data_IF_491015760767
#
_entry.id   IF_491015760767
#
_cell.length_a   1.000
_cell.length_b   1.000
_cell.length_c   1.000
_cell.angle_alpha   90.00
_cell.angle_beta   90.00
_cell.angle_gamma   90.00
#
_symmetry.space_group_name_H-M   'P 1'
#
loop_
_entity.id
_entity.type
_entity.pdbx_description
1 polymer ?
2 non-polymer ?
3 non-polymer ?
4 non-polymer ?
5 water ?
#
# COMPACT_ATOMS: atom_id res chain seq x y z
N UNK A 1 1.12 -25.31 6.48
CA UNK A 1 1.92 -24.55 5.47
C UNK A 1 3.39 -24.57 5.89
N UNK A 2 4.31 -24.40 4.93
CA UNK A 2 5.74 -24.31 5.23
C UNK A 2 6.04 -23.11 6.13
N UNK A 3 7.23 -23.09 6.75
CA UNK A 3 7.68 -21.90 7.46
C UNK A 3 7.72 -20.73 6.46
N UNK A 4 7.49 -19.48 6.92
CA UNK A 4 7.33 -18.36 5.98
C UNK A 4 8.44 -18.26 4.93
N UNK A 5 9.71 -18.34 5.34
CA UNK A 5 10.83 -18.24 4.38
C UNK A 5 10.87 -19.44 3.42
N UNK A 6 10.50 -20.64 3.90
CA UNK A 6 10.32 -21.87 3.08
C UNK A 6 9.27 -21.62 2.01
N UNK A 7 8.13 -21.06 2.44
CA UNK A 7 7.03 -20.77 1.49
C UNK A 7 7.50 -19.75 0.46
N UNK A 8 8.13 -18.67 0.93
CA UNK A 8 8.65 -17.63 0.02
C UNK A 8 9.61 -18.23 -1.04
N UNK A 9 10.50 -19.12 -0.61
CA UNK A 9 11.42 -19.77 -1.57
C UNK A 9 10.64 -20.59 -2.63
N UNK A 10 9.66 -21.35 -2.17
CA UNK A 10 8.81 -22.12 -3.09
C UNK A 10 8.15 -21.18 -4.09
N UNK A 11 7.61 -20.07 -3.58
CA UNK A 11 6.99 -19.03 -4.41
C UNK A 11 7.91 -18.47 -5.49
N UNK A 12 9.13 -18.10 -5.12
CA UNK A 12 10.08 -17.56 -6.11
C UNK A 12 10.42 -18.63 -7.16
N UNK A 13 10.57 -19.87 -6.71
CA UNK A 13 10.95 -20.96 -7.61
C UNK A 13 9.82 -21.19 -8.63
N UNK A 14 8.58 -21.18 -8.13
CA UNK A 14 7.41 -21.43 -8.98
C UNK A 14 7.09 -20.27 -9.91
N UNK A 15 7.24 -19.05 -9.42
CA UNK A 15 6.95 -17.85 -10.22
C UNK A 15 8.09 -17.40 -11.14
N UNK A 16 9.31 -17.86 -10.86
CA UNK A 16 10.51 -17.29 -11.48
C UNK A 16 10.53 -15.78 -11.27
N UNK A 17 10.05 -15.31 -10.12
CA UNK A 17 10.07 -13.87 -9.80
C UNK A 17 10.64 -13.64 -8.42
N UNK A 18 10.90 -12.37 -8.07
CA UNK A 18 11.36 -12.04 -6.73
C UNK A 18 10.21 -11.68 -5.82
N UNK A 19 10.32 -12.09 -4.55
CA UNK A 19 9.38 -11.73 -3.51
C UNK A 19 10.15 -10.89 -2.50
N UNK A 20 9.48 -9.85 -1.98
CA UNK A 20 10.04 -9.03 -0.91
C UNK A 20 9.02 -9.06 0.21
N UNK A 21 9.49 -9.25 1.45
CA UNK A 21 8.56 -9.41 2.56
C UNK A 21 9.16 -8.84 3.83
N UNK A 22 8.31 -8.20 4.64
CA UNK A 22 8.65 -7.93 6.03
C UNK A 22 7.41 -8.06 6.91
N UNK A 23 7.61 -8.52 8.13
CA UNK A 23 6.57 -8.48 9.17
C UNK A 23 7.14 -7.73 10.36
N UNK A 24 6.44 -6.69 10.79
CA UNK A 24 6.98 -5.73 11.77
C UNK A 24 5.91 -5.36 12.80
N UNK A 25 6.24 -5.38 14.09
CA UNK A 25 5.32 -4.88 15.12
C UNK A 25 4.94 -3.43 14.84
N UNK A 26 3.65 -3.15 14.84
CA UNK A 26 3.18 -1.78 14.66
C UNK A 26 3.65 -0.85 15.77
N UNK A 27 3.54 -1.29 17.02
CA UNK A 27 3.81 -0.38 18.16
C UNK A 27 5.30 -0.03 18.27
N UNK A 28 6.17 -1.04 18.17
CA UNK A 28 7.60 -0.81 18.42
C UNK A 28 8.48 -0.75 17.18
N UNK A 29 8.02 -1.37 16.09
CA UNK A 29 8.90 -1.55 14.91
C UNK A 29 9.82 -2.78 14.95
N UNK A 30 9.65 -3.63 15.95
CA UNK A 30 10.35 -4.91 16.03
C UNK A 30 10.11 -5.69 14.72
N UNK A 31 11.18 -6.07 14.04
CA UNK A 31 11.06 -6.92 12.85
C UNK A 31 11.00 -8.39 13.25
N UNK A 32 9.91 -9.05 12.87
CA UNK A 32 9.75 -10.46 13.20
C UNK A 32 10.43 -11.39 12.21
N UNK A 33 10.28 -11.07 10.92
CA UNK A 33 10.84 -11.88 9.84
C UNK A 33 10.87 -11.00 8.57
N UNK A 34 11.75 -11.35 7.64
CA UNK A 34 12.02 -10.50 6.47
C UNK A 34 12.72 -11.33 5.40
N UNK A 35 12.51 -10.96 4.14
CA UNK A 35 13.13 -11.60 3.00
C UNK A 35 13.27 -10.53 1.94
N UNK A 36 14.49 -10.33 1.47
CA UNK A 36 14.81 -9.28 0.48
C UNK A 36 14.21 -7.94 0.92
N UNK A 37 14.26 -7.66 2.23
CA UNK A 37 13.50 -6.50 2.75
C UNK A 37 14.20 -5.18 2.44
N UNK A 38 15.45 -5.26 1.99
CA UNK A 38 16.18 -4.05 1.58
C UNK A 38 16.37 -3.96 0.07
N UNK A 39 15.62 -4.77 -0.67
CA UNK A 39 15.62 -4.72 -2.14
C UNK A 39 14.44 -3.92 -2.66
N UNK A 40 14.63 -3.21 -3.76
CA UNK A 40 13.56 -2.37 -4.30
C UNK A 40 12.52 -3.14 -5.09
N UNK A 41 11.26 -2.73 -4.92
CA UNK A 41 10.12 -3.27 -5.67
C UNK A 41 9.23 -2.10 -6.07
N UNK A 42 8.57 -2.17 -7.26
CA UNK A 42 7.57 -1.14 -7.56
C UNK A 42 6.43 -1.13 -6.52
N UNK A 43 6.09 0.07 -6.01
CA UNK A 43 4.98 0.22 -5.08
C UNK A 43 3.63 -0.07 -5.74
N UNK A 44 3.46 0.29 -7.00
CA UNK A 44 2.14 0.21 -7.61
C UNK A 44 1.13 0.94 -6.71
N UNK A 45 -0.10 0.42 -6.64
CA UNK A 45 -1.19 1.12 -5.95
C UNK A 45 -1.03 1.14 -4.44
N UNK A 46 -0.07 0.38 -3.90
CA UNK A 46 0.25 0.50 -2.48
C UNK A 46 0.67 1.93 -2.08
N UNK A 47 1.18 2.71 -3.04
CA UNK A 47 1.59 4.11 -2.77
C UNK A 47 0.43 5.00 -2.35
N UNK A 48 -0.78 4.58 -2.68
CA UNK A 48 -1.98 5.36 -2.36
C UNK A 48 -2.18 5.58 -0.84
N UNK A 49 -1.70 4.65 -0.02
CA UNK A 49 -1.74 4.84 1.44
C UNK A 49 -0.80 5.96 1.87
N UNK A 50 0.43 5.91 1.38
CA UNK A 50 1.44 6.93 1.67
C UNK A 50 0.95 8.31 1.19
N UNK A 51 0.39 8.34 -0.02
CA UNK A 51 -0.17 9.56 -0.58
C UNK A 51 -1.17 10.21 0.38
N UNK A 52 -2.10 9.41 0.90
CA UNK A 52 -3.12 9.99 1.78
C UNK A 52 -2.55 10.34 3.14
N UNK A 53 -1.48 9.65 3.54
CA UNK A 53 -0.69 10.11 4.70
C UNK A 53 -0.18 11.53 4.50
N UNK A 54 0.35 11.80 3.32
CA UNK A 54 0.83 13.14 2.96
C UNK A 54 -0.31 14.16 2.99
N UNK A 55 -1.46 13.75 2.44
CA UNK A 55 -2.63 14.63 2.38
C UNK A 55 -3.06 14.99 3.81
N UNK A 56 -3.17 13.97 4.67
CA UNK A 56 -3.48 14.19 6.08
C UNK A 56 -2.46 15.10 6.77
N UNK A 57 -1.17 14.92 6.47
CA UNK A 57 -0.16 15.84 6.99
C UNK A 57 -0.49 17.30 6.62
N UNK A 58 -0.95 17.53 5.39
CA UNK A 58 -1.29 18.89 4.96
C UNK A 58 -2.55 19.41 5.69
N UNK A 59 -3.49 18.51 5.93
CA UNK A 59 -4.66 18.86 6.73
C UNK A 59 -4.22 19.25 8.16
N UNK A 60 -3.38 18.42 8.78
CA UNK A 60 -2.88 18.74 10.14
C UNK A 60 -2.18 20.09 10.20
N UNK A 61 -1.50 20.46 9.12
CA UNK A 61 -0.75 21.72 9.05
C UNK A 61 -1.66 22.94 8.78
N UNK A 62 -2.94 22.69 8.53
CA UNK A 62 -3.86 23.74 8.14
C UNK A 62 -3.64 24.22 6.71
N UNK A 63 -3.10 23.34 5.86
CA UNK A 63 -2.90 23.61 4.41
C UNK A 63 -3.96 22.99 3.51
N UNK A 64 -4.88 22.24 4.12
CA UNK A 64 -5.83 21.40 3.39
C UNK A 64 -6.99 21.08 4.33
N UNK A 65 -8.13 20.69 3.76
CA UNK A 65 -9.27 20.23 4.56
C UNK A 65 -9.85 19.01 3.88
N UNK A 66 -10.15 17.99 4.68
CA UNK A 66 -10.79 16.79 4.14
C UNK A 66 -12.14 17.16 3.53
N UNK A 67 -12.77 18.22 4.03
CA UNK A 67 -14.07 18.70 3.50
C UNK A 67 -13.98 19.40 2.14
N UNK A 68 -12.79 19.86 1.76
CA UNK A 68 -12.65 20.67 0.54
C UNK A 68 -13.06 19.91 -0.73
N UNK A 69 -14.00 20.49 -1.46
CA UNK A 69 -14.53 19.85 -2.66
C UNK A 69 -13.67 20.23 -3.86
N UNK A 70 -13.23 19.21 -4.59
CA UNK A 70 -12.47 19.43 -5.82
C UNK A 70 -13.36 19.07 -7.00
N UNK A 71 -13.42 19.99 -7.95
CA UNK A 71 -14.17 19.80 -9.20
C UNK A 71 -13.16 19.59 -10.32
N UNK A 72 -13.42 18.60 -11.16
CA UNK A 72 -12.45 18.17 -12.15
C UNK A 72 -13.21 17.86 -13.42
N UNK A 73 -12.46 17.60 -14.48
CA UNK A 73 -13.01 17.48 -15.82
C UNK A 73 -12.70 16.11 -16.39
N UNK A 74 -13.46 15.73 -17.41
CA UNK A 74 -13.31 14.41 -17.99
C UNK A 74 -11.88 14.19 -18.49
N UNK A 75 -11.28 15.25 -19.04
CA UNK A 75 -9.91 15.21 -19.53
C UNK A 75 -8.88 14.94 -18.43
N UNK A 76 -9.26 15.12 -17.16
CA UNK A 76 -8.36 14.83 -16.02
C UNK A 76 -8.32 13.36 -15.66
N UNK A 77 -9.22 12.57 -16.25
CA UNK A 77 -9.34 11.18 -15.83
C UNK A 77 -8.34 10.27 -16.52
N UNK A 78 -7.88 9.27 -15.78
CA UNK A 78 -7.05 8.22 -16.35
C UNK A 78 -7.73 6.86 -16.19
N UNK A 79 -7.10 5.84 -16.76
CA UNK A 79 -7.61 4.49 -16.70
C UNK A 79 -7.92 4.05 -15.25
N UNK A 80 -9.08 3.41 -15.08
CA UNK A 80 -9.56 2.81 -13.83
C UNK A 80 -9.92 3.86 -12.77
N UNK A 81 -11.13 4.40 -12.91
CA UNK A 81 -11.57 5.51 -12.08
C UNK A 81 -13.02 5.25 -11.73
N UNK A 82 -13.29 4.11 -11.07
CA UNK A 82 -14.67 3.68 -10.91
C UNK A 82 -15.51 4.66 -10.11
N UNK A 83 -14.90 5.36 -9.15
CA UNK A 83 -15.65 6.30 -8.30
C UNK A 83 -15.62 7.68 -8.93
N UNK A 84 -14.42 8.15 -9.29
CA UNK A 84 -14.26 9.51 -9.77
C UNK A 84 -14.99 9.79 -11.10
N UNK A 85 -15.12 8.80 -11.97
CA UNK A 85 -15.85 9.04 -13.23
C UNK A 85 -17.35 9.32 -12.96
N UNK A 86 -17.83 8.93 -11.78
CA UNK A 86 -19.23 9.17 -11.40
C UNK A 86 -19.51 10.60 -10.93
N UNK A 87 -18.47 11.41 -10.75
CA UNK A 87 -18.65 12.72 -10.11
C UNK A 87 -18.09 13.88 -10.91
N UNK A 88 -18.22 13.80 -12.24
CA UNK A 88 -17.80 14.90 -13.10
C UNK A 88 -18.64 16.15 -12.87
N UNK A 89 -19.91 15.93 -12.50
CA UNK A 89 -20.84 17.03 -12.28
C UNK A 89 -20.62 17.69 -10.92
N UNK A 90 -20.53 16.88 -9.87
CA UNK A 90 -20.57 17.39 -8.50
C UNK A 90 -19.22 17.46 -7.77
N UNK A 91 -18.21 16.78 -8.33
CA UNK A 91 -16.86 16.75 -7.74
C UNK A 91 -16.81 15.82 -6.52
N UNK A 92 -15.69 15.86 -5.82
CA UNK A 92 -15.48 14.99 -4.68
C UNK A 92 -14.66 15.75 -3.66
N UNK A 93 -14.93 15.52 -2.38
CA UNK A 93 -14.13 16.12 -1.32
C UNK A 93 -12.77 15.42 -1.28
N UNK A 94 -11.78 16.12 -0.74
CA UNK A 94 -10.46 15.55 -0.50
C UNK A 94 -10.55 14.20 0.27
N UNK A 95 -11.35 14.17 1.33
CA UNK A 95 -11.54 12.92 2.10
C UNK A 95 -12.16 11.81 1.25
N UNK A 96 -13.18 12.17 0.46
CA UNK A 96 -13.80 11.21 -0.46
C UNK A 96 -12.79 10.68 -1.46
N UNK A 97 -11.91 11.56 -1.93
CA UNK A 97 -10.89 11.18 -2.90
C UNK A 97 -9.93 10.17 -2.27
N UNK A 98 -9.47 10.42 -1.05
CA UNK A 98 -8.65 9.43 -0.34
C UNK A 98 -9.36 8.08 -0.16
N UNK A 99 -10.63 8.14 0.26
CA UNK A 99 -11.42 6.93 0.36
C UNK A 99 -11.48 6.15 -0.98
N UNK A 100 -11.68 6.85 -2.10
CA UNK A 100 -11.79 6.20 -3.40
C UNK A 100 -10.42 5.64 -3.80
N UNK A 101 -9.37 6.43 -3.56
CA UNK A 101 -7.99 6.02 -3.87
C UNK A 101 -7.56 4.76 -3.09
N UNK A 102 -7.82 4.74 -1.79
CA UNK A 102 -7.42 3.61 -0.97
C UNK A 102 -8.38 2.44 -1.10
N UNK A 103 -9.68 2.70 -0.94
CA UNK A 103 -10.62 1.57 -0.82
C UNK A 103 -11.05 1.00 -2.15
N UNK A 104 -10.93 1.76 -3.25
CA UNK A 104 -11.33 1.28 -4.59
C UNK A 104 -10.16 1.28 -5.59
N UNK A 105 -9.01 1.80 -5.13
CA UNK A 105 -7.80 1.92 -5.97
C UNK A 105 -8.02 2.88 -7.16
N UNK A 106 -8.92 3.84 -6.98
CA UNK A 106 -9.28 4.80 -8.02
C UNK A 106 -8.07 5.65 -8.45
N UNK A 107 -7.70 5.51 -9.72
CA UNK A 107 -6.49 6.16 -10.23
C UNK A 107 -6.58 7.66 -10.41
N UNK A 108 -7.70 8.13 -10.95
CA UNK A 108 -7.88 9.57 -11.07
C UNK A 108 -7.98 10.21 -9.69
N UNK A 109 -8.68 9.58 -8.73
CA UNK A 109 -8.68 10.07 -7.35
C UNK A 109 -7.25 10.25 -6.86
N UNK A 110 -6.44 9.22 -7.04
CA UNK A 110 -5.01 9.28 -6.67
C UNK A 110 -4.27 10.45 -7.34
N UNK A 111 -4.42 10.60 -8.66
CA UNK A 111 -3.79 11.72 -9.37
C UNK A 111 -4.23 13.09 -8.89
N UNK A 112 -5.51 13.24 -8.62
CA UNK A 112 -6.01 14.51 -8.11
C UNK A 112 -5.37 14.85 -6.77
N UNK A 113 -5.26 13.85 -5.89
CA UNK A 113 -4.64 14.01 -4.58
C UNK A 113 -3.16 14.29 -4.70
N UNK A 114 -2.52 13.56 -5.61
CA UNK A 114 -1.09 13.73 -5.90
C UNK A 114 -0.80 15.17 -6.28
N UNK A 115 -1.65 15.76 -7.13
CA UNK A 115 -1.50 17.17 -7.46
C UNK A 115 -1.50 18.07 -6.21
N UNK A 116 -2.34 17.76 -5.22
CA UNK A 116 -2.46 18.62 -4.02
C UNK A 116 -1.21 18.60 -3.13
N UNK A 117 -0.38 17.57 -3.27
CA UNK A 117 0.80 17.44 -2.42
C UNK A 117 2.09 17.75 -3.19
N UNK A 118 1.95 18.30 -4.39
CA UNK A 118 3.09 18.73 -5.18
C UNK A 118 3.58 17.69 -6.18
N UNK A 119 2.69 16.81 -6.61
CA UNK A 119 3.06 15.75 -7.56
C UNK A 119 4.02 14.70 -6.97
N UNK A 120 4.52 13.78 -7.81
CA UNK A 120 5.46 12.75 -7.35
C UNK A 120 6.64 13.36 -6.60
N UNK A 121 7.16 14.48 -7.10
CA UNK A 121 8.26 15.16 -6.44
C UNK A 121 7.86 15.60 -5.04
N UNK A 122 6.64 16.12 -4.88
CA UNK A 122 6.17 16.57 -3.54
C UNK A 122 6.01 15.40 -2.57
N UNK A 123 5.45 14.29 -3.07
CA UNK A 123 5.30 13.10 -2.24
C UNK A 123 6.66 12.57 -1.82
N UNK A 124 7.61 12.60 -2.74
CA UNK A 124 8.97 12.17 -2.44
C UNK A 124 9.58 13.09 -1.38
N UNK A 125 9.33 14.41 -1.50
CA UNK A 125 9.82 15.35 -0.47
C UNK A 125 9.20 15.07 0.90
N UNK A 126 7.91 14.73 0.92
CA UNK A 126 7.24 14.34 2.14
C UNK A 126 7.94 13.12 2.77
N UNK A 127 8.20 12.09 1.97
CA UNK A 127 8.90 10.91 2.45
C UNK A 127 10.23 11.28 3.12
N UNK A 128 11.04 12.10 2.47
CA UNK A 128 12.30 12.54 3.07
C UNK A 128 12.08 13.25 4.40
N UNK A 129 11.02 14.05 4.48
CA UNK A 129 10.68 14.75 5.72
C UNK A 129 10.37 13.81 6.88
N UNK A 130 9.82 12.63 6.59
CA UNK A 130 9.51 11.68 7.68
C UNK A 130 10.63 10.65 7.84
N UNK A 131 11.76 10.94 7.19
CA UNK A 131 12.97 10.13 7.36
C UNK A 131 13.02 8.87 6.54
N UNK A 132 12.19 8.80 5.50
CA UNK A 132 12.29 7.70 4.51
C UNK A 132 13.12 8.22 3.35
N UNK A 133 14.36 7.74 3.32
CA UNK A 133 15.34 8.17 2.33
C UNK A 133 15.42 7.23 1.15
N UNK A 134 14.49 6.28 1.05
CA UNK A 134 14.56 5.22 0.06
C UNK A 134 13.38 5.24 -0.92
N UNK A 135 12.17 5.18 -0.40
CA UNK A 135 10.95 5.21 -1.20
C UNK A 135 10.91 6.47 -2.06
N UNK A 136 10.43 6.34 -3.29
CA UNK A 136 10.32 7.48 -4.18
C UNK A 136 9.18 7.31 -5.16
N UNK A 137 8.44 8.39 -5.40
CA UNK A 137 7.49 8.41 -6.48
C UNK A 137 7.96 9.42 -7.50
N UNK A 138 7.79 9.06 -8.76
CA UNK A 138 8.34 9.79 -9.87
C UNK A 138 7.31 10.07 -10.95
N UNK A 139 6.32 9.18 -11.06
CA UNK A 139 5.28 9.31 -12.08
C UNK A 139 3.86 9.30 -11.47
N UNK A 140 2.88 9.54 -12.33
CA UNK A 140 1.47 9.56 -11.96
C UNK A 140 0.85 8.23 -12.32
N UNK A 141 -0.41 8.00 -11.93
CA UNK A 141 -1.15 6.86 -12.49
C UNK A 141 -1.44 7.12 -13.97
N UNK A 142 -1.29 6.13 -14.84
CA UNK A 142 -0.95 4.74 -14.51
C UNK A 142 0.49 4.35 -14.87
N UNK A 143 1.27 5.33 -15.33
CA UNK A 143 2.65 5.07 -15.76
C UNK A 143 3.52 4.54 -14.65
N UNK A 144 3.15 4.85 -13.41
CA UNK A 144 3.98 4.46 -12.27
C UNK A 144 4.04 2.94 -12.03
N UNK A 145 3.18 2.20 -12.71
CA UNK A 145 3.11 0.73 -12.66
C UNK A 145 3.96 -0.03 -13.68
N UNK A 146 4.82 0.71 -14.39
CA UNK A 146 5.56 0.18 -15.53
C UNK A 146 6.45 -1.00 -15.17
N UNK A 147 7.02 -0.93 -13.96
CA UNK A 147 7.88 -1.98 -13.39
C UNK A 147 9.05 -2.41 -14.29
N UNK A 148 9.75 -1.46 -14.91
CA UNK A 148 10.93 -1.80 -15.70
C UNK A 148 12.02 -2.35 -14.77
N UNK A 149 12.65 -3.50 -15.14
CA UNK A 149 13.75 -3.96 -14.27
C UNK A 149 14.85 -2.91 -14.16
N UNK A 150 15.45 -2.77 -12.98
CA UNK A 150 16.56 -1.82 -12.77
C UNK A 150 16.17 -0.35 -12.73
N UNK A 151 14.86 -0.07 -12.76
CA UNK A 151 14.34 1.29 -12.71
C UNK A 151 13.99 1.60 -11.25
N UNK A 152 14.64 2.62 -10.69
CA UNK A 152 14.36 3.04 -9.30
C UNK A 152 13.04 3.81 -9.16
N UNK A 153 12.50 4.29 -10.29
CA UNK A 153 11.31 5.14 -10.24
C UNK A 153 10.15 4.41 -9.58
N UNK A 154 9.47 5.09 -8.65
CA UNK A 154 8.20 4.57 -8.07
C UNK A 154 8.39 3.29 -7.26
N UNK A 155 9.54 3.20 -6.59
CA UNK A 155 9.86 1.98 -5.81
C UNK A 155 9.97 2.26 -4.32
N UNK A 156 9.85 1.18 -3.54
CA UNK A 156 10.13 1.22 -2.12
C UNK A 156 10.92 -0.05 -1.81
N UNK A 157 11.24 -0.28 -0.55
CA UNK A 157 11.70 -1.61 -0.15
C UNK A 157 10.67 -2.07 0.90
N UNK A 158 10.54 -3.38 1.15
CA UNK A 158 9.61 -3.83 2.21
C UNK A 158 9.90 -3.14 3.56
N UNK A 159 11.18 -3.04 3.92
CA UNK A 159 11.58 -2.45 5.20
C UNK A 159 11.26 -0.95 5.28
N UNK A 160 11.50 -0.22 4.19
CA UNK A 160 11.18 1.22 4.16
C UNK A 160 9.68 1.44 4.17
N UNK A 161 8.95 0.66 3.39
CA UNK A 161 7.50 0.80 3.31
C UNK A 161 6.87 0.51 4.68
N UNK A 162 7.34 -0.55 5.35
CA UNK A 162 6.80 -0.89 6.66
C UNK A 162 7.15 0.20 7.69
N UNK A 163 8.39 0.67 7.67
CA UNK A 163 8.79 1.75 8.59
C UNK A 163 7.96 3.00 8.36
N UNK A 164 7.69 3.29 7.09
CA UNK A 164 6.96 4.52 6.75
C UNK A 164 5.51 4.39 7.15
N UNK A 165 4.92 3.22 6.92
CA UNK A 165 3.52 3.00 7.34
C UNK A 165 3.41 3.13 8.85
N UNK A 166 4.36 2.53 9.57
CA UNK A 166 4.34 2.67 11.03
C UNK A 166 4.43 4.12 11.46
N UNK A 167 5.28 4.89 10.77
CA UNK A 167 5.46 6.31 11.09
C UNK A 167 4.16 7.06 10.89
N UNK A 168 3.47 6.77 9.80
CA UNK A 168 2.20 7.42 9.50
C UNK A 168 1.09 7.05 10.48
N UNK A 169 1.08 5.82 10.95
CA UNK A 169 -0.02 5.32 11.74
C UNK A 169 0.13 5.51 13.23
N UNK A 170 1.35 5.57 13.73
CA UNK A 170 1.53 5.53 15.17
C UNK A 170 2.55 6.53 15.74
N UNK A 171 3.33 7.17 14.89
CA UNK A 171 4.47 7.93 15.47
C UNK A 171 4.12 9.34 15.98
N UNK A 172 2.86 9.72 15.84
CA UNK A 172 2.40 11.08 16.21
C UNK A 172 3.06 12.17 15.36
N UNK A 173 3.54 11.82 14.18
CA UNK A 173 3.85 12.81 13.17
C UNK A 173 2.55 13.38 12.58
N UNK A 174 1.57 12.50 12.38
CA UNK A 174 0.20 12.90 12.04
C UNK A 174 -0.59 13.07 13.32
N UNK A 175 -1.63 13.89 13.28
CA UNK A 175 -2.47 14.07 14.45
C UNK A 175 -3.16 12.76 14.83
N UNK A 176 -3.69 12.71 16.03
CA UNK A 176 -4.46 11.56 16.50
C UNK A 176 -5.58 11.21 15.52
N UNK A 177 -6.35 12.23 15.13
CA UNK A 177 -7.48 12.02 14.23
C UNK A 177 -7.04 11.55 12.84
N UNK A 178 -5.98 12.16 12.32
CA UNK A 178 -5.40 11.75 11.04
C UNK A 178 -4.90 10.30 11.06
N UNK A 179 -4.21 9.89 12.14
CA UNK A 179 -3.76 8.48 12.28
C UNK A 179 -4.95 7.52 12.20
N UNK A 180 -6.00 7.88 12.93
CA UNK A 180 -7.25 7.11 12.96
C UNK A 180 -7.89 7.02 11.58
N UNK A 181 -7.92 8.15 10.88
CA UNK A 181 -8.50 8.20 9.55
C UNK A 181 -7.76 7.31 8.54
N UNK A 182 -6.43 7.38 8.54
CA UNK A 182 -5.64 6.58 7.63
C UNK A 182 -5.90 5.10 7.88
N UNK A 183 -5.89 4.72 9.15
CA UNK A 183 -6.25 3.36 9.55
C UNK A 183 -7.62 2.94 8.97
N UNK A 184 -8.65 3.77 9.21
CA UNK A 184 -10.04 3.52 8.78
C UNK A 184 -10.12 3.19 7.31
N UNK A 185 -9.42 4.00 6.51
CA UNK A 185 -9.43 3.84 5.07
C UNK A 185 -8.87 2.47 4.67
N UNK A 186 -7.78 2.05 5.29
CA UNK A 186 -7.23 0.73 5.04
C UNK A 186 -8.16 -0.39 5.53
N UNK A 187 -8.79 -0.20 6.69
CA UNK A 187 -9.79 -1.16 7.18
C UNK A 187 -10.93 -1.32 6.15
N UNK A 188 -11.28 -0.22 5.51
CA UNK A 188 -12.40 -0.18 4.57
C UNK A 188 -12.08 -0.59 3.13
N UNK A 189 -10.88 -1.12 2.87
CA UNK A 189 -10.54 -1.53 1.50
C UNK A 189 -11.66 -2.41 0.93
N UNK A 190 -12.11 -2.07 -0.27
CA UNK A 190 -13.15 -2.88 -0.93
C UNK A 190 -12.61 -3.83 -2.00
N UNK A 191 -11.38 -3.61 -2.45
CA UNK A 191 -10.79 -4.44 -3.49
C UNK A 191 -10.51 -5.88 -2.98
N UNK A 192 -9.77 -6.01 -1.89
CA UNK A 192 -9.38 -7.32 -1.37
C UNK A 192 -9.82 -7.59 0.07
N UNK A 193 -10.06 -6.51 0.83
CA UNK A 193 -10.39 -6.64 2.25
C UNK A 193 -11.47 -7.66 2.58
N UNK A 194 -12.68 -7.48 2.01
CA UNK A 194 -13.77 -8.45 2.33
C UNK A 194 -13.44 -9.91 1.95
N UNK A 195 -12.78 -10.10 0.81
CA UNK A 195 -12.33 -11.43 0.41
C UNK A 195 -11.31 -12.03 1.37
N UNK A 196 -10.31 -11.24 1.77
CA UNK A 196 -9.29 -11.70 2.69
C UNK A 196 -9.95 -12.07 4.03
N UNK A 197 -10.77 -11.16 4.54
CA UNK A 197 -11.47 -11.35 5.81
C UNK A 197 -12.28 -12.65 5.77
N UNK A 198 -12.86 -12.96 4.60
CA UNK A 198 -13.67 -14.18 4.44
C UNK A 198 -12.87 -15.48 4.57
N UNK A 199 -11.56 -15.41 4.33
CA UNK A 199 -10.73 -16.63 4.33
C UNK A 199 -9.70 -16.62 5.47
N UNK A 200 -9.71 -15.55 6.28
CA UNK A 200 -8.86 -15.49 7.46
C UNK A 200 -9.49 -16.31 8.56
N UNK A 201 -8.65 -16.93 9.41
CA UNK A 201 -9.23 -17.58 10.58
C UNK A 201 -9.94 -16.54 11.43
N UNK A 202 -10.96 -16.96 12.16
CA UNK A 202 -11.65 -16.10 13.10
C UNK A 202 -10.63 -15.46 14.07
N UNK A 203 -10.82 -14.17 14.34
CA UNK A 203 -10.00 -13.49 15.36
C UNK A 203 -8.94 -12.59 14.74
N UNK A 204 -8.72 -12.77 13.44
CA UNK A 204 -7.69 -12.00 12.75
C UNK A 204 -8.17 -10.66 12.20
N UNK A 205 -7.55 -9.58 12.70
CA UNK A 205 -7.76 -8.22 12.22
C UNK A 205 -7.16 -8.09 10.82
N UNK A 206 -7.86 -7.43 9.89
CA UNK A 206 -7.26 -7.06 8.60
C UNK A 206 -7.58 -5.61 8.19
N UNK A 207 -6.55 -4.91 7.72
CA UNK A 207 -6.68 -3.63 7.00
C UNK A 207 -5.62 -3.72 5.90
N UNK A 208 -5.88 -3.18 4.71
CA UNK A 208 -4.93 -3.41 3.61
C UNK A 208 -5.06 -2.44 2.46
N UNK A 209 -4.01 -2.42 1.64
CA UNK A 209 -4.04 -1.83 0.32
C UNK A 209 -3.23 -2.73 -0.60
N UNK A 210 -3.83 -3.12 -1.72
CA UNK A 210 -3.18 -3.93 -2.74
C UNK A 210 -2.64 -3.08 -3.87
N UNK A 211 -1.85 -3.70 -4.75
CA UNK A 211 -1.35 -3.03 -5.94
C UNK A 211 -1.02 -4.04 -7.02
N UNK A 212 -1.05 -3.61 -8.27
CA UNK A 212 -0.69 -4.50 -9.36
C UNK A 212 0.03 -3.67 -10.41
N UNK A 213 0.99 -4.30 -11.10
CA UNK A 213 1.76 -3.61 -12.14
C UNK A 213 2.11 -4.53 -13.28
N UNK A 214 3.00 -4.05 -14.15
CA UNK A 214 3.45 -4.83 -15.30
C UNK A 214 4.48 -5.89 -14.92
N UNK A 215 4.76 -6.77 -15.88
CA UNK A 215 5.76 -7.83 -15.71
C UNK A 215 5.49 -8.65 -14.45
N UNK A 216 4.22 -8.85 -14.13
CA UNK A 216 3.86 -9.68 -12.99
C UNK A 216 3.82 -8.99 -11.65
N UNK A 217 4.18 -7.71 -11.58
CA UNK A 217 4.23 -7.03 -10.28
C UNK A 217 2.87 -7.07 -9.56
N UNK A 218 2.92 -7.31 -8.25
CA UNK A 218 1.72 -7.49 -7.44
C UNK A 218 2.19 -7.29 -6.01
N UNK A 219 1.33 -6.71 -5.19
CA UNK A 219 1.73 -6.52 -3.80
C UNK A 219 0.59 -6.15 -2.88
N UNK A 220 0.93 -6.16 -1.59
CA UNK A 220 -0.01 -5.81 -0.56
C UNK A 220 0.75 -5.25 0.64
N UNK A 221 0.21 -4.17 1.21
CA UNK A 221 0.60 -3.69 2.53
C UNK A 221 -0.60 -3.89 3.45
N UNK A 222 -0.35 -4.44 4.62
CA UNK A 222 -1.47 -4.81 5.48
C UNK A 222 -1.14 -4.62 6.94
N UNK A 223 -2.20 -4.43 7.72
CA UNK A 223 -2.14 -4.48 9.18
C UNK A 223 -2.89 -5.74 9.58
N UNK A 224 -2.29 -6.53 10.44
CA UNK A 224 -2.79 -7.88 10.68
C UNK A 224 -2.45 -8.26 12.10
N UNK A 225 -3.31 -9.07 12.71
CA UNK A 225 -2.96 -9.69 13.98
C UNK A 225 -4.10 -10.54 14.49
N UNK A 226 -3.79 -11.49 15.38
CA UNK A 226 -4.80 -12.28 16.08
C UNK A 226 -5.40 -11.41 17.19
N UNK A 227 -6.42 -11.91 17.85
CA UNK A 227 -7.09 -11.13 18.90
C UNK A 227 -7.66 -9.79 18.43
N UNK A 228 -8.02 -9.70 17.15
CA UNK A 228 -8.75 -8.55 16.63
C UNK A 228 -8.01 -7.23 16.85
N UNK A 229 -6.69 -7.32 16.73
CA UNK A 229 -5.79 -6.20 16.99
C UNK A 229 -4.90 -5.99 15.77
N UNK A 230 -4.67 -4.73 15.42
CA UNK A 230 -3.72 -4.37 14.37
C UNK A 230 -2.31 -4.48 14.96
N UNK A 231 -1.83 -5.71 15.10
CA UNK A 231 -0.57 -5.94 15.83
C UNK A 231 0.66 -5.64 14.97
N UNK A 232 0.59 -6.03 13.70
CA UNK A 232 1.78 -5.98 12.85
C UNK A 232 1.47 -5.49 11.46
N UNK A 233 2.48 -4.87 10.88
CA UNK A 233 2.48 -4.51 9.47
C UNK A 233 3.11 -5.66 8.71
N UNK A 234 2.43 -6.10 7.65
CA UNK A 234 3.01 -7.04 6.70
C UNK A 234 3.06 -6.39 5.32
N UNK A 235 4.25 -6.41 4.72
CA UNK A 235 4.43 -5.99 3.33
C UNK A 235 4.89 -7.19 2.52
N UNK A 236 4.20 -7.46 1.40
CA UNK A 236 4.63 -8.47 0.43
C UNK A 236 4.57 -7.87 -0.96
N UNK A 237 5.71 -7.82 -1.63
CA UNK A 237 5.76 -7.47 -3.04
C UNK A 237 6.29 -8.64 -3.89
N UNK A 238 5.82 -8.69 -5.13
CA UNK A 238 6.27 -9.62 -6.13
C UNK A 238 6.65 -8.84 -7.40
N UNK A 239 7.71 -9.26 -8.09
CA UNK A 239 8.12 -8.60 -9.34
C UNK A 239 8.75 -9.59 -10.31
N UNK A 240 8.68 -9.26 -11.60
CA UNK A 240 9.38 -10.02 -12.66
C UNK A 240 9.01 -11.50 -12.73
N UNK A 241 7.71 -11.76 -12.87
CA UNK A 241 7.19 -13.10 -13.08
C UNK A 241 6.22 -13.08 -14.26
N UNK A 242 6.30 -14.10 -15.14
CA UNK A 242 5.35 -14.17 -16.25
C UNK A 242 4.03 -14.83 -15.82
N UNK A 243 3.90 -15.21 -14.55
CA UNK A 243 2.75 -15.98 -14.08
C UNK A 243 1.39 -15.27 -14.22
N UNK A 244 0.32 -16.08 -14.29
CA UNK A 244 -1.05 -15.57 -14.31
C UNK A 244 -1.33 -14.75 -13.06
N UNK A 245 -2.27 -13.81 -13.20
CA UNK A 245 -2.74 -13.04 -12.04
C UNK A 245 -3.23 -14.01 -10.95
N UNK A 246 -3.94 -15.06 -11.36
CA UNK A 246 -4.45 -16.04 -10.40
C UNK A 246 -3.31 -16.63 -9.58
N UNK A 247 -2.22 -16.99 -10.24
CA UNK A 247 -1.09 -17.58 -9.54
C UNK A 247 -0.36 -16.58 -8.64
N UNK A 248 -0.21 -15.35 -9.12
CA UNK A 248 0.37 -14.28 -8.30
C UNK A 248 -0.43 -14.06 -7.00
N UNK A 249 -1.75 -13.96 -7.14
CA UNK A 249 -2.64 -13.81 -5.97
C UNK A 249 -2.51 -14.98 -5.00
N UNK A 250 -2.51 -16.18 -5.55
CA UNK A 250 -2.42 -17.41 -4.75
C UNK A 250 -1.11 -17.54 -4.00
N UNK A 251 -0.01 -17.09 -4.62
CA UNK A 251 1.30 -17.15 -4.02
C UNK A 251 1.39 -16.19 -2.86
N UNK A 252 0.86 -14.98 -3.04
CA UNK A 252 0.89 -13.98 -1.98
C UNK A 252 0.00 -14.52 -0.86
N UNK A 253 -1.13 -15.11 -1.23
CA UNK A 253 -2.04 -15.73 -0.25
C UNK A 253 -1.32 -16.83 0.56
N UNK A 254 -0.57 -17.69 -0.12
CA UNK A 254 0.15 -18.77 0.55
C UNK A 254 1.25 -18.26 1.45
N UNK A 255 1.92 -17.19 1.02
CA UNK A 255 2.91 -16.56 1.89
C UNK A 255 2.19 -16.00 3.14
N UNK A 256 1.05 -15.34 2.93
CA UNK A 256 0.24 -14.83 4.03
C UNK A 256 -0.16 -15.95 4.97
N UNK A 257 -0.65 -17.06 4.41
CA UNK A 257 -1.04 -18.22 5.22
C UNK A 257 0.12 -18.71 6.08
N UNK A 258 1.30 -18.84 5.48
CA UNK A 258 2.50 -19.23 6.19
C UNK A 258 2.80 -18.29 7.37
N UNK A 259 2.71 -16.98 7.12
CA UNK A 259 3.02 -15.98 8.16
C UNK A 259 2.01 -16.10 9.31
N UNK A 260 0.75 -16.33 8.96
CA UNK A 260 -0.32 -16.46 9.95
C UNK A 260 -0.19 -17.73 10.80
N UNK A 261 0.04 -18.86 10.14
CA UNK A 261 0.17 -20.11 10.83
C UNK A 261 1.39 -20.06 11.76
N UNK A 262 2.44 -19.35 11.34
CA UNK A 262 3.74 -19.39 12.04
C UNK A 262 4.01 -18.07 12.72
N UNK A 263 2.93 -17.42 13.16
CA UNK A 263 3.00 -16.13 13.85
C UNK A 263 3.71 -16.37 15.17
N UNK A 264 4.76 -15.60 15.42
CA UNK A 264 5.53 -15.73 16.65
C UNK A 264 5.07 -14.65 17.63
N UNK A 265 5.34 -14.87 18.92
CA UNK A 265 5.01 -13.86 19.93
C UNK A 265 5.98 -12.69 19.83
#
# INVERSE_FOLDING_TARGET
SPQPLEQIKLSESQLSGRVGMIEMDLASGRTLTAWRADERFPMMSTFKVVLCGAVLARVDAGDEQLERKIHYRQQDLVDYSPVSEKHLADGMTVGELCAAAITMSDNSAANLLLATVGGPAGLTAFLRQIGDNVTRLDRWETELNEALPGDARDTTTPASMAATLRKLLTSQRLSARSQRQLLQWMVDDRVAGPLIRSVLPAGWFIADKTGAGERGARGIVALLGPNNKAERIVVIYLRDTPASMAERNQQIAGIGAALIEHWQR
#
